data_IF_636827722020
#
_entry.id   IF_636827722020
#
_cell.length_a   1.000
_cell.length_b   1.000
_cell.length_c   1.000
_cell.angle_alpha   90.00
_cell.angle_beta   90.00
_cell.angle_gamma   90.00
#
_symmetry.space_group_name_H-M   'P 1'
#
loop_
_entity.id
_entity.type
_entity.pdbx_description
1 polymer ?
#
# COMPACT_ATOMS: atom_id res chain seq x y z
N UNK A 1 -20.14 10.91 -29.25
CA UNK A 1 -20.02 10.32 -27.68
C UNK A 1 -18.60 9.76 -27.72
N UNK A 2 -18.49 8.42 -28.59
CA UNK A 2 -16.81 8.07 -28.23
C UNK A 2 -15.86 8.98 -28.63
N UNK A 3 -15.76 10.03 -29.39
CA UNK A 3 -14.67 10.97 -29.57
C UNK A 3 -14.43 11.36 -28.56
N UNK A 4 -15.28 11.97 -27.48
CA UNK A 4 -15.00 13.01 -26.48
C UNK A 4 -14.30 12.15 -25.27
N UNK A 5 -14.70 10.46 -25.32
CA UNK A 5 -13.72 10.37 -24.04
C UNK A 5 -12.63 9.74 -24.37
N UNK A 6 -11.78 9.44 -25.52
CA UNK A 6 -10.41 9.75 -25.82
C UNK A 6 -10.09 10.55 -25.29
N UNK A 7 -10.11 11.74 -25.91
CA UNK A 7 -9.85 13.20 -25.61
C UNK A 7 -9.62 13.16 -24.19
N UNK A 8 -10.64 13.27 -23.67
CA UNK A 8 -10.29 13.40 -21.52
C UNK A 8 -9.20 12.38 -21.39
N UNK A 9 -9.30 11.43 -22.38
CA UNK A 9 -8.23 10.42 -21.38
C UNK A 9 -6.80 10.56 -21.84
N UNK A 10 -6.44 11.68 -22.88
CA UNK A 10 -4.73 12.40 -22.87
C UNK A 10 -4.52 13.62 -21.80
N UNK A 11 -5.95 14.42 -20.99
CA UNK A 11 -5.57 15.44 -20.50
C UNK A 11 -5.34 14.55 -18.98
N UNK A 12 -5.73 13.32 -18.61
CA UNK A 12 -5.25 13.44 -17.22
C UNK A 12 -4.38 13.48 -16.68
N UNK A 13 -2.98 12.80 -17.56
CA UNK A 13 -1.61 13.27 -16.96
C UNK A 13 -1.43 14.56 -16.48
N UNK A 14 -1.36 15.42 -17.08
CA UNK A 14 -1.40 16.86 -17.27
C UNK A 14 -2.32 17.40 -15.85
N UNK A 15 -3.43 16.89 -15.96
CA UNK A 15 -3.92 17.42 -14.73
C UNK A 15 -3.78 16.54 -13.64
N UNK A 16 -3.23 15.76 -13.77
CA UNK A 16 -2.46 14.35 -12.01
C UNK A 16 -1.60 15.27 -11.49
N UNK A 17 -0.59 15.89 -12.34
CA UNK A 17 0.90 16.00 -12.62
C UNK A 17 0.80 18.12 -12.23
N UNK A 18 -0.28 18.20 -12.60
CA UNK A 18 -0.73 20.04 -11.71
C UNK A 18 -1.38 19.74 -10.99
N UNK A 19 -2.06 19.20 -9.92
CA UNK A 19 -2.34 18.84 -8.61
C UNK A 19 -1.77 18.58 -7.88
N UNK A 20 -0.69 17.40 -8.46
CA UNK A 20 0.58 17.24 -7.50
C UNK A 20 1.25 18.23 -7.22
N UNK A 21 1.81 18.93 -8.81
CA UNK A 21 2.78 20.36 -8.05
C UNK A 21 1.82 21.63 -6.90
N UNK A 22 0.64 21.37 -7.17
CA UNK A 22 0.21 22.40 -6.12
C UNK A 22 0.39 22.14 -4.86
N UNK A 23 -0.27 20.28 -4.69
CA UNK A 23 0.12 19.44 -3.07
C UNK A 23 1.55 20.14 -2.71
N UNK A 24 2.65 19.43 -3.31
CA UNK A 24 3.70 20.15 -2.98
C UNK A 24 4.51 21.12 -2.81
N UNK A 25 3.71 22.25 -3.73
CA UNK A 25 3.95 23.80 -3.64
C UNK A 25 3.19 24.36 -1.73
N UNK A 26 1.83 23.64 -2.13
CA UNK A 26 1.21 23.56 -0.07
C UNK A 26 1.82 23.41 0.54
N UNK A 27 2.62 22.47 0.85
CA UNK A 27 3.09 21.81 2.14
C UNK A 27 4.42 22.85 2.33
N UNK A 28 5.10 23.09 1.09
CA UNK A 28 6.35 23.75 1.14
C UNK A 28 6.22 25.32 2.02
N UNK A 29 5.18 26.13 1.18
CA UNK A 29 5.13 27.30 1.72
C UNK A 29 4.17 27.64 2.39
N UNK A 30 3.16 26.49 3.37
CA UNK A 30 2.56 26.84 4.56
C UNK A 30 2.96 25.83 5.59
N UNK A 31 4.09 25.45 5.55
CA UNK A 31 4.63 24.35 6.61
C UNK A 31 4.63 24.63 8.19
N UNK A 32 4.48 25.84 8.64
CA UNK A 32 3.92 26.57 9.88
C UNK A 32 2.70 26.46 10.02
N UNK A 33 1.77 26.52 8.93
CA UNK A 33 0.05 26.85 10.01
C UNK A 33 -0.35 25.31 10.21
N UNK A 34 -0.53 25.75 11.34
CA UNK A 34 -1.88 24.40 11.84
C UNK A 34 -0.98 22.67 12.28
N UNK A 35 0.39 22.99 12.39
CA UNK A 35 1.03 22.00 12.97
C UNK A 35 0.94 21.12 14.14
N UNK A 36 -0.05 21.35 14.54
CA UNK A 36 -0.59 20.40 15.75
C UNK A 36 -1.43 19.56 15.21
N UNK A 37 -2.32 20.20 14.58
CA UNK A 37 -3.13 19.58 13.36
C UNK A 37 -3.17 18.95 12.27
N UNK A 38 -2.21 19.22 11.78
CA UNK A 38 -1.29 18.07 10.79
C UNK A 38 -0.94 17.01 11.55
N UNK A 39 0.44 17.22 12.92
CA UNK A 39 0.76 16.02 13.04
C UNK A 39 -0.20 15.13 13.55
N UNK A 40 -1.47 15.35 14.24
CA UNK A 40 -2.71 14.45 14.54
C UNK A 40 -2.90 13.62 13.58
N UNK A 41 -3.39 14.39 12.64
CA UNK A 41 -3.64 13.81 11.66
C UNK A 41 -2.80 12.37 10.91
N UNK A 42 -1.49 13.29 10.64
CA UNK A 42 -0.60 12.61 10.23
C UNK A 42 -0.52 11.25 11.14
N UNK A 43 -0.62 10.98 12.94
CA UNK A 43 -0.17 9.97 13.65
C UNK A 43 -1.86 9.11 13.20
N UNK A 44 -2.84 9.65 12.82
CA UNK A 44 -4.29 9.23 13.02
C UNK A 44 -3.96 7.88 11.46
N UNK A 45 -3.78 8.84 10.36
CA UNK A 45 -3.51 7.68 9.35
C UNK A 45 -2.34 6.95 9.81
N UNK A 46 -1.74 7.09 9.96
CA UNK A 46 -0.11 5.84 10.21
C UNK A 46 -0.72 5.06 10.98
N UNK A 47 -1.35 5.49 11.94
CA UNK A 47 -2.05 4.02 12.99
C UNK A 47 -2.97 3.73 12.21
N UNK A 48 -4.17 4.24 11.59
CA UNK A 48 -4.96 3.43 10.48
C UNK A 48 -4.22 2.88 9.81
N UNK A 49 -3.18 2.75 8.98
CA UNK A 49 -2.63 2.42 8.03
C UNK A 49 -2.12 1.01 8.57
N UNK A 50 -1.39 1.61 9.11
CA UNK A 50 0.13 0.19 10.20
C UNK A 50 -0.35 -0.24 11.21
N UNK A 51 -1.25 -0.09 11.86
CA UNK A 51 -1.80 -0.93 13.32
C UNK A 51 -3.38 -1.53 13.13
N UNK A 52 -3.84 -1.42 12.55
CA UNK A 52 -5.30 -2.26 11.70
C UNK A 52 -5.18 -3.29 11.01
N UNK A 53 -4.16 -2.89 10.50
CA UNK A 53 -3.69 -3.98 9.04
C UNK A 53 -2.85 -5.47 9.85
N UNK A 54 -1.83 -5.10 10.98
CA UNK A 54 -0.95 -5.77 11.44
C UNK A 54 -1.72 -7.41 12.09
N UNK A 55 -3.08 -7.48 12.80
CA UNK A 55 -3.43 -8.71 12.30
C UNK A 55 -3.42 -9.79 11.68
N UNK A 56 -3.80 -8.92 10.56
CA UNK A 56 -4.54 -9.27 9.28
C UNK A 56 -3.07 -10.16 8.70
N UNK A 57 -1.85 -9.10 8.65
CA UNK A 57 -0.70 -9.48 7.89
C UNK A 57 -0.25 -10.54 9.00
N UNK A 58 -0.17 -10.53 10.40
CA UNK A 58 0.45 -11.89 11.10
C UNK A 58 -0.22 -13.02 10.70
N UNK A 59 -1.87 -13.04 10.08
CA UNK A 59 -2.45 -14.44 9.76
C UNK A 59 -1.90 -14.99 8.64
N UNK A 60 -2.03 -14.30 7.52
CA UNK A 60 -1.46 -13.82 6.66
C UNK A 60 -0.03 -14.91 6.79
N UNK A 61 0.86 -13.86 7.31
CA UNK A 61 2.14 -14.38 7.66
C UNK A 61 2.54 -15.57 7.50
N UNK A 62 1.44 -16.07 8.87
CA UNK A 62 1.71 -17.69 9.39
C UNK A 62 1.53 -18.69 8.18
N UNK A 63 -0.09 -17.93 7.68
CA UNK A 63 -0.02 -19.13 6.93
C UNK A 63 0.86 -19.26 5.78
N UNK A 64 1.02 -18.11 4.80
CA UNK A 64 1.86 -18.26 3.58
C UNK A 64 3.19 -18.56 3.99
N UNK A 65 3.63 -18.45 5.35
CA UNK A 65 4.98 -18.81 5.60
C UNK A 65 5.24 -20.50 5.78
N UNK A 66 4.43 -21.06 6.76
CA UNK A 66 4.12 -21.99 6.82
C UNK A 66 4.24 -23.05 5.45
N UNK A 67 3.09 -22.41 4.39
CA UNK A 67 2.74 -23.08 3.25
C UNK A 67 4.10 -23.46 2.39
N UNK A 68 4.91 -21.96 2.25
CA UNK A 68 6.26 -21.86 1.28
C UNK A 68 7.33 -22.72 2.25
N UNK A 69 7.52 -23.00 3.63
CA UNK A 69 8.48 -23.74 4.25
C UNK A 69 8.18 -25.05 4.06
N UNK A 70 6.83 -25.91 3.46
CA UNK A 70 6.47 -27.14 3.48
C UNK A 70 6.72 -27.31 2.36
N UNK A 71 6.52 -26.45 0.98
CA UNK A 71 6.82 -26.71 -0.38
C UNK A 71 8.01 -26.66 -0.59
N UNK A 72 9.45 -25.70 0.06
CA UNK A 72 10.50 -25.40 -0.18
C UNK A 72 11.00 -26.68 0.26
N UNK A 73 10.59 -27.24 1.59
CA UNK A 73 10.83 -28.70 1.94
C UNK A 73 10.68 -29.70 0.99
N UNK A 74 10.10 -30.27 0.53
CA UNK A 74 9.35 -30.85 -0.20
C UNK A 74 10.22 -31.34 -1.66
N UNK A 75 10.25 -29.81 -1.95
CA UNK A 75 11.37 -29.64 -3.15
C UNK A 75 13.02 -30.10 -2.69
N UNK A 76 13.78 -29.23 -2.06
CA UNK A 76 14.89 -29.49 -1.92
C UNK A 76 15.07 -31.34 -1.44
N UNK A 77 14.26 -31.51 -0.79
CA UNK A 77 14.00 -33.39 -0.29
C UNK A 77 14.51 -34.14 -1.59
N UNK A 78 14.04 -33.89 -2.46
CA UNK A 78 13.72 -34.59 -3.60
C UNK A 78 14.96 -34.37 -4.57
N UNK A 79 15.83 -33.44 -4.26
CA UNK A 79 16.91 -33.06 -5.32
C UNK A 79 18.23 -33.22 -4.64
N UNK A 80 17.81 -33.44 -3.25
CA UNK A 80 19.25 -34.09 -2.38
C UNK A 80 19.98 -32.90 -1.89
N UNK A 81 19.71 -31.71 -2.00
CA UNK A 81 20.10 -30.31 -1.61
C UNK A 81 19.74 -29.66 -0.35
N UNK A 82 19.52 -30.73 0.93
CA UNK A 82 18.96 -30.23 1.95
C UNK A 82 19.97 -29.29 2.68
N UNK A 83 21.19 -29.45 2.58
CA UNK A 83 21.45 -27.95 3.47
C UNK A 83 22.01 -26.96 2.92
N UNK A 84 21.42 -26.54 2.22
CA UNK A 84 20.89 -25.21 1.42
C UNK A 84 19.70 -24.58 2.13
N UNK A 85 18.77 -25.19 2.79
CA UNK A 85 17.55 -24.85 2.88
C UNK A 85 17.16 -23.49 3.48
N UNK A 86 18.17 -23.66 4.51
CA UNK A 86 18.48 -22.51 5.72
C UNK A 86 18.43 -21.00 4.81
N UNK A 87 19.72 -21.28 3.91
CA UNK A 87 19.65 -20.03 3.18
C UNK A 87 18.46 -19.69 2.39
N UNK A 88 18.53 -20.60 1.63
CA UNK A 88 17.47 -20.59 0.35
C UNK A 88 15.83 -19.82 1.19
N UNK A 89 15.46 -20.36 2.23
CA UNK A 89 14.34 -19.66 2.87
C UNK A 89 15.13 -18.60 3.60
N UNK A 90 15.56 -18.12 4.07
CA UNK A 90 16.31 -16.67 4.37
C UNK A 90 15.89 -15.43 3.59
N UNK A 91 16.79 -16.38 1.94
CA UNK A 91 16.07 -14.90 0.97
C UNK A 91 15.18 -14.91 0.12
N UNK A 92 14.54 -15.98 0.03
CA UNK A 92 13.47 -15.65 -0.71
C UNK A 92 12.09 -15.35 -0.08
N UNK A 93 12.07 -15.50 1.48
CA UNK A 93 10.94 -15.61 2.13
C UNK A 93 11.30 -14.29 2.88
N UNK A 94 12.38 -13.99 3.31
CA UNK A 94 12.58 -12.81 4.43
C UNK A 94 12.44 -11.48 3.34
N UNK A 95 13.47 -11.66 2.35
CA UNK A 95 14.40 -10.78 1.36
C UNK A 95 13.14 -10.50 0.26
N UNK A 96 12.22 -11.47 -0.20
CA UNK A 96 11.88 -11.46 -1.59
C UNK A 96 10.26 -11.36 -0.50
N UNK A 97 9.90 -12.13 -0.23
CA UNK A 97 8.02 -12.56 -0.22
C UNK A 97 7.75 -11.68 1.06
N UNK A 98 8.10 -11.49 2.51
CA UNK A 98 7.50 -10.79 3.47
C UNK A 98 7.83 -9.09 3.17
N UNK A 99 8.71 -8.56 2.51
CA UNK A 99 8.31 -6.93 1.92
C UNK A 99 7.69 -6.95 0.88
N UNK A 100 7.57 -8.20 -0.13
CA UNK A 100 6.66 -7.92 -1.47
C UNK A 100 4.87 -8.02 -0.88
N UNK A 101 4.51 -9.19 -0.30
CA UNK A 101 3.22 -9.72 0.35
C UNK A 101 2.76 -8.55 1.39
N UNK A 102 3.47 -7.77 2.47
CA UNK A 102 3.39 -6.88 3.22
C UNK A 102 3.51 -5.75 3.05
N UNK A 103 4.26 -5.29 1.16
CA UNK A 103 3.96 -3.71 0.48
C UNK A 103 2.42 -3.87 -0.32
N UNK A 104 1.58 -5.26 -0.91
CA UNK A 104 0.83 -5.62 -1.46
C UNK A 104 -0.40 -5.01 -0.39
N UNK A 105 -0.43 -5.89 0.86
CA UNK A 105 -1.41 -5.89 1.73
C UNK A 105 -1.53 -3.99 1.99
N UNK A 106 -0.81 -3.62 2.58
CA UNK A 106 -1.12 -2.40 2.65
C UNK A 106 -1.09 -1.62 1.76
N UNK A 107 -0.87 -1.68 0.56
CA UNK A 107 -1.52 -0.61 -0.71
C UNK A 107 -2.91 -1.04 -0.77
N UNK A 108 -3.01 -2.40 -0.72
CA UNK A 108 -4.61 -2.60 -0.80
C UNK A 108 -5.55 -1.90 0.32
N UNK A 109 -5.55 -2.51 1.77
CA UNK A 109 -6.15 -1.95 2.63
C UNK A 109 -5.99 -0.78 2.84
N UNK A 110 -4.54 0.38 2.54
CA UNK A 110 -4.71 1.72 2.62
C UNK A 110 -5.38 2.51 1.58
N UNK A 111 -5.49 1.97 0.25
CA UNK A 111 -6.48 2.48 -0.72
C UNK A 111 -7.61 2.33 -0.73
N UNK A 112 -8.23 1.11 0.17
CA UNK A 112 -9.72 0.96 0.28
C UNK A 112 -10.44 1.70 0.81
N UNK A 113 -9.51 2.41 2.08
CA UNK A 113 -9.83 3.51 3.13
C UNK A 113 -9.95 4.52 2.39
N UNK A 114 -9.17 5.38 1.59
CA UNK A 114 -8.74 6.22 1.12
C UNK A 114 -9.91 6.49 0.15
N UNK A 115 -10.04 5.48 -0.43
CA UNK A 115 -11.26 5.70 -1.86
C UNK A 115 -12.67 5.74 -0.59
N UNK A 116 -12.89 5.05 0.02
CA UNK A 116 -13.90 5.26 1.18
C UNK A 116 -14.14 6.53 1.69
N UNK A 117 -13.42 7.30 1.84
CA UNK A 117 -12.86 8.39 2.80
C UNK A 117 -13.23 9.32 1.62
N UNK A 118 -12.77 9.71 0.61
CA UNK A 118 -13.23 10.39 -0.70
C UNK A 118 -14.79 10.46 -0.76
N UNK A 119 -15.29 9.15 -1.08
CA UNK A 119 -16.20 8.74 -1.40
C UNK A 119 -17.88 9.28 -0.49
N UNK A 120 -17.26 9.08 0.86
CA UNK A 120 -17.85 9.79 1.52
C UNK A 120 -17.99 11.06 1.93
N UNK A 121 -16.77 11.72 1.81
CA UNK A 121 -17.05 13.22 1.35
C UNK A 121 -17.97 13.85 0.18
N UNK A 122 -17.46 12.82 -0.68
CA UNK A 122 -18.60 13.41 -2.06
C UNK A 122 -20.20 13.05 -1.86
N UNK A 123 -20.22 12.03 -1.45
CA UNK A 123 -21.99 11.44 -0.64
C UNK A 123 -22.44 12.69 -0.06
N UNK A 124 -21.45 13.04 1.14
CA UNK A 124 -22.07 14.37 1.79
C UNK A 124 -21.68 15.91 1.04
N UNK A 125 -21.54 16.13 0.13
CA UNK A 125 -21.12 17.26 -1.12
C UNK A 125 -20.06 18.30 -0.17
N UNK A 126 -19.55 17.45 0.62
CA UNK A 126 -18.16 18.61 0.32
C UNK A 126 -17.04 18.75 0.19
N UNK A 127 -17.46 17.90 -0.85
CA UNK A 127 -16.22 18.15 -2.17
C UNK A 127 -17.28 17.91 -3.30
N UNK A 128 -17.44 18.97 -4.06
CA UNK A 128 -18.33 19.32 -5.33
C UNK A 128 -17.45 18.26 -6.83
N UNK A 129 -18.42 17.28 -6.95
CA UNK A 129 -18.04 15.91 -8.26
C UNK A 129 -18.29 17.47 -9.38
#
# INVERSE_FOLDING_TARGET
>A
MIITSVFKKFDYPFLLSAFFYRILKTIFIKAGQGRRVIRKIIVQQIYFTAVEVLLLLGIIGVIFGALVIIQILAQLSRVGISEALGQILVVIVIRELGPLITAVIVILYSGTAMATEVGYMTVLGDIRA
#
